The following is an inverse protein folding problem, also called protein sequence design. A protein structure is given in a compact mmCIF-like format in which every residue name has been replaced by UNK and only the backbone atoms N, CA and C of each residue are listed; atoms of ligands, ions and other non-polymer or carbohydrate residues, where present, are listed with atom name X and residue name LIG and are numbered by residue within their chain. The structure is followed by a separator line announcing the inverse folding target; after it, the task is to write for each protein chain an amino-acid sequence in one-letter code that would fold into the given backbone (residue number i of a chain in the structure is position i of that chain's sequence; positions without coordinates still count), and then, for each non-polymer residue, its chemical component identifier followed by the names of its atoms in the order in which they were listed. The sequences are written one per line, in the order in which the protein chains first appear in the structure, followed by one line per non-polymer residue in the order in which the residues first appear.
data_IF_702393164081
#
_entry.id   IF_702393164081
#
_cell.length_a   1.000
_cell.length_b   1.000
_cell.length_c   1.000
_cell.angle_alpha   90.00
_cell.angle_beta   90.00
_cell.angle_gamma   90.00
#
_symmetry.space_group_name_H-M   'P 1'
#
loop_
_entity.id
_entity.type
_entity.pdbx_description
1 polymer ?
#
# COMPACT_ATOMS: atom_id res chain seq x y z
N UNK A 1 -17.23 -3.70 17.00
CA UNK A 1 -16.32 -2.69 17.63
C UNK A 1 -16.50 -2.15 18.71
N UNK A 2 -17.88 -2.00 18.95
CA UNK A 2 -18.40 -1.34 20.67
C UNK A 2 -17.47 -2.41 21.58
N UNK A 3 -17.25 -3.50 21.68
CA UNK A 3 -16.52 -4.52 22.32
C UNK A 3 -15.10 -4.48 22.77
N UNK A 4 -14.32 -4.28 21.62
CA UNK A 4 -13.11 -3.98 21.16
C UNK A 4 -12.93 -2.40 20.38
N UNK A 5 -12.84 -1.90 21.01
CA UNK A 5 -12.71 -0.29 21.05
C UNK A 5 -11.47 -0.11 20.05
N UNK A 6 -10.23 -0.59 20.49
CA UNK A 6 -8.84 -0.53 20.00
C UNK A 6 -8.59 -1.37 18.49
N UNK A 7 -9.79 -1.93 18.24
CA UNK A 7 -9.57 -2.92 16.78
C UNK A 7 -9.56 -2.37 15.61
N UNK A 8 -9.16 -2.88 14.70
CA UNK A 8 -9.10 -2.68 13.40
C UNK A 8 -9.83 -3.83 12.60
N UNK A 9 -10.97 -3.38 11.97
CA UNK A 9 -11.53 -4.62 11.17
C UNK A 9 -11.04 -4.53 10.34
N UNK A 10 -10.02 -5.60 9.45
CA UNK A 10 -8.78 -5.85 8.18
C UNK A 10 -9.70 -7.04 7.64
N UNK A 11 -9.16 -7.51 6.36
CA UNK A 11 -8.74 -8.82 5.77
C UNK A 11 -7.06 -8.97 5.92
N UNK A 12 -7.47 -10.37 6.31
CA UNK A 12 -5.93 -10.92 6.04
C UNK A 12 -4.76 -10.39 4.97
N UNK A 13 -5.34 -10.22 4.25
CA UNK A 13 -4.44 -10.36 3.20
C UNK A 13 -3.83 -8.72 2.73
N UNK A 14 -5.09 -8.14 3.90
CA UNK A 14 -4.33 -6.45 3.82
C UNK A 14 -3.56 -6.16 4.76
N UNK A 15 -3.52 -7.17 6.20
CA UNK A 15 -2.91 -7.18 7.01
C UNK A 15 -1.54 -7.82 6.62
N UNK A 16 -1.27 -8.86 5.78
CA UNK A 16 0.10 -9.13 5.77
C UNK A 16 0.79 -8.12 4.84
N UNK A 17 0.10 -7.12 3.65
CA UNK A 17 0.88 -6.14 3.26
C UNK A 17 1.23 -5.50 4.33
N UNK A 18 0.89 -4.60 5.63
CA UNK A 18 1.33 -3.87 6.16
C UNK A 18 2.53 -4.62 6.86
N UNK A 19 2.54 -5.77 7.55
CA UNK A 19 3.49 -6.81 8.32
C UNK A 19 4.53 -6.69 6.78
N UNK A 20 4.63 -6.79 5.55
CA UNK A 20 5.25 -6.87 4.37
C UNK A 20 6.51 -5.57 4.33
N UNK A 21 5.33 -4.66 4.57
CA UNK A 21 5.98 -3.17 4.90
C UNK A 21 7.31 -3.35 5.49
N UNK A 22 7.51 -4.13 6.93
CA UNK A 22 8.40 -4.75 7.40
C UNK A 22 9.39 -2.95 8.17
N UNK A 23 8.60 -2.01 8.20
CA UNK A 23 8.83 -0.83 8.76
C UNK A 23 9.85 -0.79 9.79
N UNK A 24 10.90 -0.20 9.63
CA UNK A 24 12.06 -0.30 10.78
C UNK A 24 11.11 1.03 12.45
N UNK A 25 11.56 0.34 13.06
CA UNK A 25 11.20 1.67 14.46
C UNK A 25 12.04 2.58 14.35
N UNK A 26 11.65 3.61 14.42
CA UNK A 26 11.74 5.23 15.01
C UNK A 26 12.02 5.92 13.38
N UNK A 27 11.91 5.19 12.03
CA UNK A 27 11.46 6.00 10.74
C UNK A 27 10.19 6.62 11.01
N UNK A 28 10.21 7.72 9.80
CA UNK A 28 9.83 8.58 9.21
C UNK A 28 8.56 7.44 8.39
N UNK A 29 7.12 8.10 8.21
CA UNK A 29 6.45 6.79 7.26
C UNK A 29 5.55 7.80 6.41
N UNK A 30 5.35 7.54 5.03
CA UNK A 30 4.23 8.54 4.65
C UNK A 30 3.32 7.58 3.61
N UNK A 31 2.36 7.52 4.08
CA UNK A 31 0.95 5.97 3.04
C UNK A 31 0.23 7.71 2.21
N UNK A 32 0.75 7.20 1.01
CA UNK A 32 0.25 8.51 0.28
C UNK A 32 -1.47 8.10 -0.55
N UNK A 33 -1.84 6.55 0.05
CA UNK A 33 -3.32 6.52 -0.75
C UNK A 33 -4.07 5.50 0.68
N UNK A 34 -4.08 6.08 1.84
CA UNK A 34 -3.69 5.83 3.03
C UNK A 34 -5.54 5.25 3.08
N UNK A 35 -6.30 6.29 2.81
CA UNK A 35 -8.31 5.73 3.45
C UNK A 35 -8.61 4.53 2.99
N UNK A 36 -9.19 3.61 3.65
CA UNK A 36 -9.82 4.09 5.15
C UNK A 36 -8.60 4.22 6.06
N UNK A 37 -7.18 4.15 6.28
CA UNK A 37 -6.72 3.94 7.26
C UNK A 37 -5.94 2.31 7.97
N UNK A 38 -6.44 1.45 7.23
CA UNK A 38 -6.16 0.05 7.81
C UNK A 38 -4.65 -0.49 7.90
N UNK A 39 -3.92 0.05 6.73
CA UNK A 39 -2.47 -0.41 6.29
C UNK A 39 -2.00 0.92 7.67
N UNK A 40 -1.64 1.99 7.30
CA UNK A 40 -1.19 2.81 8.27
C UNK A 40 -1.21 2.76 9.75
N UNK A 41 -2.42 2.50 10.25
CA UNK A 41 -2.90 2.12 11.38
C UNK A 41 -2.52 0.66 11.95
N UNK A 42 -2.11 -0.13 11.37
CA UNK A 42 -1.39 -1.04 11.56
C UNK A 42 0.20 -1.02 11.46
N UNK A 43 0.86 -0.25 11.21
CA UNK A 43 1.93 -0.72 11.09
C UNK A 43 2.70 1.31 12.00
N UNK A 44 1.44 1.78 12.54
CA UNK A 44 1.95 3.36 13.43
C UNK A 44 2.56 3.09 14.72
N UNK A 45 2.53 1.77 15.48
CA UNK A 45 3.46 1.69 16.57
C UNK A 45 4.82 1.62 16.29
N UNK A 46 5.10 1.77 14.92
CA UNK A 46 6.80 1.52 14.99
C UNK A 46 7.23 2.78 14.62
N UNK A 47 7.38 3.34 13.73
CA UNK A 47 7.85 4.89 13.31
C UNK A 47 7.53 5.94 14.43
N UNK A 48 8.77 6.84 14.23
CA UNK A 48 8.68 7.82 15.11
C UNK A 48 7.53 9.29 14.46
N UNK A 49 7.35 8.76 13.36
CA UNK A 49 6.73 9.79 12.39
C UNK A 49 5.55 9.25 11.33
N UNK A 50 3.73 9.25 11.66
CA UNK A 50 3.36 9.02 10.30
C UNK A 50 2.57 9.88 9.76
N UNK A 51 2.50 9.90 8.23
CA UNK A 51 1.67 10.66 7.53
C UNK A 51 0.79 10.00 7.17
N UNK A 52 -0.62 9.97 6.73
CA UNK A 52 -1.55 9.54 6.12
C UNK A 52 -1.88 10.60 5.61
N UNK A 53 -2.33 10.30 3.85
CA UNK A 53 -2.73 11.12 3.10
C UNK A 53 -3.93 10.57 1.79
N UNK A 54 -4.43 11.15 1.48
CA UNK A 54 -5.40 10.70 0.42
C UNK A 54 -6.06 11.58 -0.32
N UNK A 55 -6.46 11.55 -1.44
CA UNK A 55 -7.13 12.14 -2.44
C UNK A 55 -8.18 12.78 -1.73
N UNK A 56 -8.95 12.41 -1.31
CA UNK A 56 -10.68 12.50 -0.84
C UNK A 56 -10.48 12.98 0.59
N UNK A 57 -11.31 13.98 0.66
CA UNK A 57 -11.51 14.58 2.00
C UNK A 57 -12.42 13.59 3.10
N UNK A 58 -13.63 12.83 1.99
CA UNK A 58 -14.76 12.27 3.24
C UNK A 58 -13.71 10.97 3.69
N UNK A 59 -12.78 10.46 2.76
CA UNK A 59 -12.33 8.50 3.06
C UNK A 59 -11.11 9.89 4.00
N UNK A 60 -10.85 10.63 3.92
CA UNK A 60 -9.59 11.12 5.20
C UNK A 60 -10.30 11.40 6.46
N UNK A 61 -11.50 11.44 6.45
CA UNK A 61 -12.00 11.85 7.62
C UNK A 61 -11.98 10.52 8.73
N UNK A 62 -12.48 9.09 7.68
CA UNK A 62 -12.38 7.47 8.18
C UNK A 62 -11.37 7.39 8.70
N UNK A 63 -10.66 8.21 8.27
CA UNK A 63 -9.10 7.46 8.95
C UNK A 63 -8.99 8.18 10.15
N UNK A 64 -9.54 9.24 10.49
CA UNK A 64 -9.25 10.45 11.58
C UNK A 64 -9.94 9.87 12.52
N UNK A 65 -10.98 9.20 12.43
CA UNK A 65 -12.20 8.50 13.04
C UNK A 65 -11.87 7.36 13.37
N UNK A 66 -10.63 6.58 12.38
CA UNK A 66 -10.07 5.21 13.15
C UNK A 66 -9.05 5.44 14.23
N UNK A 67 -8.17 6.26 13.65
CA UNK A 67 -6.87 6.82 14.20
C UNK A 67 -6.93 7.15 15.81
N UNK A 68 -7.96 7.88 15.82
CA UNK A 68 -8.62 8.55 17.11
C UNK A 68 -9.11 7.61 18.21
N UNK A 69 -10.08 6.59 17.63
CA UNK A 69 -10.69 5.59 18.26
C UNK A 69 -9.75 4.46 19.03
N UNK A 70 -8.36 4.26 18.05
CA UNK A 70 -7.43 3.13 18.30
C UNK A 70 -6.50 4.03 18.74
N UNK A 71 -6.25 5.23 19.23
CA UNK A 71 -5.61 5.96 19.86
C UNK A 71 -4.08 5.90 19.02
N UNK A 72 -4.25 6.14 17.65
CA UNK A 72 -2.97 6.45 16.98
C UNK A 72 -2.60 8.03 16.78
N UNK A 73 -1.57 8.02 16.85
CA UNK A 73 -1.04 9.56 16.11
C UNK A 73 -0.83 9.90 15.04
N UNK A 74 -1.40 10.04 13.98
CA UNK A 74 -1.23 10.62 12.39
C UNK A 74 -1.06 11.80 11.95
N UNK A 75 -0.43 12.33 11.55
CA UNK A 75 -0.60 13.75 10.52
C UNK A 75 -1.28 13.13 9.35
N UNK A 76 -2.76 13.75 9.13
CA UNK A 76 -3.75 13.49 7.88
C UNK A 76 -3.59 15.00 7.41
N UNK A 77 -3.16 14.69 6.02
CA UNK A 77 -3.03 15.33 4.80
C UNK A 77 -4.26 14.99 3.82
N UNK A 78 -4.87 15.82 3.43
CA UNK A 78 -6.14 15.42 1.71
C UNK A 78 -4.49 16.31 0.89
N UNK A 79 -4.19 15.17 -0.17
CA UNK A 79 -3.61 15.63 -1.13
C UNK A 79 -3.77 14.61 -2.24
N UNK A 80 -3.28 14.99 -3.63
CA UNK A 80 -3.06 13.98 -4.43
C UNK A 80 -1.73 13.76 -4.45
N UNK A 81 -1.69 12.32 -4.41
CA UNK A 81 -0.32 11.24 -4.77
C UNK A 81 0.12 11.49 -5.60
N UNK A 82 -0.10 12.78 -6.89
CA UNK A 82 1.10 12.73 -7.97
C UNK A 82 1.35 13.70 -7.70
N UNK A 83 1.44 14.73 -6.35
CA UNK A 83 2.13 15.73 -5.70
C UNK A 83 1.85 15.95 -4.41
N UNK A 84 2.76 14.70 -3.59
CA UNK A 84 2.42 14.71 -2.74
C UNK A 84 3.21 15.76 -1.89
N UNK A 85 2.55 16.24 -0.32
CA UNK A 85 2.71 17.45 0.24
C UNK A 85 3.66 17.24 1.06
N UNK A 86 4.72 15.62 1.32
CA UNK A 86 5.42 15.71 2.08
C UNK A 86 7.16 15.51 1.34
N UNK A 87 7.87 16.29 2.28
CA UNK A 87 9.34 15.60 1.65
C UNK A 87 9.66 14.56 2.56
N UNK A 88 10.80 14.35 2.36
CA UNK A 88 11.53 12.77 2.26
C UNK A 88 10.60 11.91 3.33
N UNK A 89 10.58 10.75 3.23
CA UNK A 89 10.24 9.65 4.34
C UNK A 89 11.25 8.60 4.42
N UNK A 90 11.66 7.97 5.34
CA UNK A 90 12.26 6.43 5.79
C UNK A 90 11.64 5.39 4.46
N UNK A 91 10.25 5.45 4.83
CA UNK A 91 9.09 4.39 4.17
C UNK A 91 8.22 4.93 3.52
N UNK A 92 7.48 4.85 1.94
CA UNK A 92 6.93 5.52 1.64
C UNK A 92 5.75 3.92 0.88
N UNK A 93 5.01 3.98 1.73
CA UNK A 93 3.62 3.49 1.22
C UNK A 93 3.25 3.92 0.05
N UNK A 94 2.38 3.27 -1.01
CA UNK A 94 1.67 3.36 -1.87
C UNK A 94 0.72 2.58 -2.07
N UNK A 95 -0.54 2.31 -1.27
CA UNK A 95 -1.76 1.00 -1.53
C UNK A 95 -2.46 2.22 -2.49
N UNK A 96 -1.76 1.35 -3.80
CA UNK A 96 -2.37 2.22 -5.38
C UNK A 96 -4.10 2.00 -5.73
N UNK A 97 -5.08 2.61 -5.85
CA UNK A 97 -5.78 2.82 -6.76
C UNK A 97 -5.59 1.64 -7.37
N UNK A 98 -7.06 0.60 -7.34
CA UNK A 98 -6.82 -0.42 -8.40
C UNK A 98 -8.44 -1.07 -9.33
N UNK A 99 -8.01 -1.79 -10.06
CA UNK A 99 -9.60 -2.91 -10.11
C UNK A 99 -9.72 -3.64 -9.37
N UNK A 100 -8.81 -3.79 -8.33
CA UNK A 100 -9.79 -4.34 -7.28
C UNK A 100 -10.22 -5.93 -7.24
N UNK A 101 -9.85 -6.73 -8.23
CA UNK A 101 -10.63 -8.09 -8.73
C UNK A 101 -10.27 -9.24 -7.57
N UNK A 102 -8.86 -8.84 -7.07
CA UNK A 102 -8.58 -9.53 -5.73
C UNK A 102 -9.55 -9.69 -4.54
N UNK A 103 -10.39 -8.69 -4.53
CA UNK A 103 -11.89 -8.16 -3.35
C UNK A 103 -13.42 -8.87 -3.96
N UNK A 104 -13.35 -9.39 -5.16
CA UNK A 104 -14.37 -9.60 -5.49
C UNK A 104 -15.53 -10.62 -4.97
N UNK A 105 -15.22 -11.40 -3.47
CA UNK A 105 -16.11 -12.05 -3.03
C UNK A 105 -16.35 -11.55 -2.02
N UNK A 106 -16.32 -9.95 -1.56
CA UNK A 106 -16.74 -8.63 -0.75
C UNK A 106 -17.31 -8.05 -2.00
N UNK A 107 -16.67 -8.05 -2.89
CA UNK A 107 -17.41 -6.29 -3.96
C UNK A 107 -17.87 -7.94 -5.47
N UNK A 108 -19.15 -8.37 -5.08
CA UNK A 108 -19.54 -9.17 -6.07
C UNK A 108 -20.03 -7.93 -7.50
N UNK A 109 -20.63 -6.80 -7.18
CA UNK A 109 -20.89 -5.44 -7.91
C UNK A 109 -19.42 -4.89 -8.57
N UNK A 110 -18.17 -5.73 -8.37
CA UNK A 110 -17.23 -4.65 -8.87
C UNK A 110 -16.81 -5.61 -10.40
N UNK A 111 -17.35 -6.94 -10.37
CA UNK A 111 -17.22 -7.61 -11.69
C UNK A 111 -17.70 -6.77 -13.23
N UNK A 112 -18.95 -6.37 -12.83
CA UNK A 112 -19.74 -5.50 -13.94
C UNK A 112 -19.37 -4.05 -14.61
N UNK A 113 -18.08 -3.53 -13.71
CA UNK A 113 -17.45 -2.42 -13.92
C UNK A 113 -15.82 -3.19 -15.10
N UNK A 114 -15.63 -4.46 -14.49
CA UNK A 114 -14.28 -4.28 -15.44
C UNK A 114 -14.20 -4.48 -16.78
N UNK A 115 -13.30 -3.58 -17.25
CA UNK A 115 -13.19 -3.85 -18.66
C UNK A 115 -11.40 -3.86 -18.34
N UNK A 116 -10.96 -3.83 -19.62
CA UNK A 116 -9.66 -4.10 -20.07
C UNK A 116 -8.86 -2.41 -20.18
N UNK A 117 -9.87 -1.08 -21.02
CA UNK A 117 -9.47 -0.50 -20.94
C UNK A 117 -9.23 0.28 -19.44
N UNK A 118 -10.21 -0.32 -18.61
CA UNK A 118 -9.90 0.36 -16.88
C UNK A 118 -8.49 -0.21 -16.69
N UNK A 119 -8.23 -1.21 -16.82
CA UNK A 119 -7.01 -1.72 -16.45
C UNK A 119 -6.02 -0.97 -16.35
N UNK A 120 -5.61 -1.00 -17.98
CA UNK A 120 -4.56 0.16 -18.55
C UNK A 120 -4.75 1.64 -17.93
N UNK A 121 -5.79 2.29 -18.07
CA UNK A 121 -6.11 3.26 -17.16
C UNK A 121 -5.57 3.47 -16.06
N UNK A 122 -6.01 2.20 -14.93
CA UNK A 122 -5.38 2.45 -13.55
C UNK A 122 -3.42 1.45 -13.52
N UNK A 123 -3.24 1.21 -14.64
CA UNK A 123 -1.35 0.67 -15.04
C UNK A 123 -1.37 2.31 -14.96
N UNK A 124 -2.16 2.79 -15.78
CA UNK A 124 -0.95 4.19 -16.14
C UNK A 124 -1.20 5.67 -14.65
N UNK A 125 -2.01 5.63 -14.73
CA UNK A 125 -2.33 6.16 -12.97
C UNK A 125 -1.21 5.79 -11.83
N UNK A 126 -1.07 4.25 -11.91
CA UNK A 126 -0.15 3.77 -10.74
C UNK A 126 1.20 3.92 -10.96
N UNK A 127 1.66 3.42 -12.29
CA UNK A 127 2.85 3.99 -13.05
C UNK A 127 3.24 5.79 -12.37
N UNK A 128 2.52 6.53 -12.48
CA UNK A 128 2.27 7.83 -12.08
C UNK A 128 3.01 8.29 -11.16
N UNK A 129 2.00 7.69 -10.39
CA UNK A 129 1.69 7.21 -8.47
C UNK A 129 3.16 6.76 -8.01
N UNK A 130 3.47 5.76 -8.34
CA UNK A 130 4.69 5.54 -8.27
C UNK A 130 6.02 5.93 -8.72
N UNK A 131 6.19 6.85 -9.22
CA UNK A 131 7.37 7.64 -9.98
C UNK A 131 7.37 8.60 -9.22
N UNK A 132 6.23 9.22 -8.70
CA UNK A 132 6.21 10.46 -7.74
C UNK A 132 6.32 9.69 -6.38
N UNK A 133 5.95 8.67 -5.67
CA UNK A 133 6.17 8.30 -4.27
C UNK A 133 7.89 8.08 -3.94
N UNK A 134 8.31 7.80 -5.24
CA UNK A 134 9.42 7.27 -5.37
C UNK A 134 10.70 8.61 -5.06
N UNK A 135 10.19 9.61 -5.80
CA UNK A 135 10.88 11.06 -5.03
C UNK A 135 10.97 11.18 -3.75
N UNK A 136 10.24 10.43 -3.02
CA UNK A 136 9.86 10.96 -1.37
C UNK A 136 10.75 10.14 -0.58
N UNK A 137 11.47 8.69 -0.96
CA UNK A 137 12.23 7.99 -0.50
C UNK A 137 13.46 8.43 0.00
N UNK A 138 14.12 8.69 0.91
CA UNK A 138 15.29 8.93 1.49
C UNK A 138 16.22 7.99 0.60
N UNK A 139 17.68 8.44 0.71
CA UNK A 139 18.85 7.31 0.21
C UNK A 139 18.99 5.90 1.44
N UNK A 140 18.57 5.16 0.92
CA UNK A 140 18.51 3.72 1.44
C UNK A 140 17.44 3.54 2.42
N UNK A 141 16.33 4.13 1.98
CA UNK A 141 14.64 4.47 2.42
C UNK A 141 14.17 3.10 1.51
N UNK A 142 12.44 2.94 1.97
CA UNK A 142 12.31 2.08 1.42
C UNK A 142 10.85 2.59 0.71
N UNK A 143 10.70 2.28 -0.59
CA UNK A 143 9.28 2.30 -1.15
C UNK A 143 8.27 1.02 -1.43
N UNK A 144 7.61 0.79 -0.71
CA UNK A 144 6.15 -0.26 -0.35
C UNK A 144 5.04 -0.18 -1.94
N UNK A 145 5.23 -0.39 -2.74
CA UNK A 145 4.04 -0.43 -3.67
C UNK A 145 2.80 -1.93 -3.35
N UNK A 146 1.53 -1.78 -2.99
CA UNK A 146 0.87 -2.64 -2.95
C UNK A 146 -0.81 -2.13 -4.16
N UNK A 147 -1.35 -3.15 -4.20
CA UNK A 147 -2.86 -3.29 -4.40
C UNK A 147 -3.46 -4.65 -4.08
N UNK A 148 -4.52 -4.59 -4.62
CA UNK A 148 -5.96 -5.54 -4.00
C UNK A 148 -6.41 -5.87 -5.79
N UNK A 149 -5.42 -6.30 -6.24
CA UNK A 149 -5.95 -6.83 -7.70
C UNK A 149 -5.17 -7.93 -7.99
N UNK A 150 -5.90 -9.01 -8.95
CA UNK A 150 -4.91 -9.76 -9.55
C UNK A 150 -4.42 -9.67 -10.98
N UNK A 151 -4.87 -8.84 -11.29
CA UNK A 151 -4.09 -8.01 -12.53
C UNK A 151 -2.62 -7.71 -13.12
N UNK A 152 -2.37 -8.71 -13.83
CA UNK A 152 -0.37 -8.42 -13.87
C UNK A 152 -0.26 -7.38 -14.34
N UNK A 153 -1.15 -6.23 -14.85
CA UNK A 153 -0.34 -5.00 -15.71
C UNK A 153 -0.98 -3.97 -15.21
N UNK A 154 -1.77 -4.29 -13.69
CA UNK A 154 -1.16 -3.11 -12.52
C UNK A 154 -0.45 -3.67 -11.18
N UNK A 155 0.02 -4.80 -11.73
CA UNK A 155 0.69 -5.78 -10.15
C UNK A 155 2.69 -5.78 -11.35
N UNK A 156 2.37 -6.71 -11.09
CA UNK A 156 3.99 -6.69 -11.77
C UNK A 156 4.90 -5.81 -13.01
N UNK A 157 3.39 -5.56 -14.09
CA UNK A 157 3.89 -4.84 -15.12
C UNK A 157 4.01 -2.93 -14.62
N UNK A 158 3.71 -3.27 -13.79
CA UNK A 158 3.76 -1.56 -13.06
C UNK A 158 5.25 -1.44 -12.77
N UNK A 159 5.29 -2.57 -11.53
CA UNK A 159 6.46 -2.74 -10.91
C UNK A 159 8.30 -2.58 -11.71
N UNK A 160 7.67 -4.04 -12.79
CA UNK A 160 9.16 -3.87 -13.73
C UNK A 160 9.37 -2.92 -14.63
N UNK A 161 8.03 -2.07 -15.40
CA UNK A 161 8.70 -0.89 -16.04
C UNK A 161 8.98 -0.12 -15.22
N UNK A 162 8.60 0.37 -13.70
CA UNK A 162 9.41 1.14 -12.65
C UNK A 162 10.93 0.86 -12.47
N UNK A 163 11.14 -0.63 -12.38
CA UNK A 163 12.70 -0.40 -12.10
C UNK A 163 13.47 -0.58 -13.41
N UNK A 164 12.67 -0.61 -14.28
CA UNK A 164 13.55 -0.24 -16.02
C UNK A 164 14.29 0.95 -15.91
N UNK A 165 13.64 1.73 -15.15
CA UNK A 165 14.01 3.27 -15.33
C UNK A 165 14.62 4.07 -14.43
N UNK A 166 14.04 3.17 -12.92
CA UNK A 166 14.57 3.59 -11.52
C UNK A 166 15.47 3.04 -11.06
N UNK A 167 16.86 2.72 -11.85
CA UNK A 167 17.83 2.13 -11.60
C UNK A 167 18.69 1.63 -9.89
N UNK A 168 17.97 3.09 -9.22
CA UNK A 168 18.77 2.90 -7.73
C UNK A 168 17.68 2.57 -6.77
N UNK A 169 16.52 1.68 -7.61
CA UNK A 169 15.83 0.91 -6.53
C UNK A 169 15.76 -0.45 -6.80
N UNK A 170 15.91 -1.50 -5.89
CA UNK A 170 15.63 -2.89 -6.03
C UNK A 170 15.09 -3.46 -5.28
N UNK A 171 14.02 -4.16 -5.30
CA UNK A 171 13.59 -5.31 -4.54
C UNK A 171 14.43 -5.95 -3.07
N UNK A 172 13.59 -5.87 -2.94
CA UNK A 172 14.54 -6.13 -0.74
C UNK A 172 12.93 -7.24 -0.38
N UNK A 173 13.29 -8.35 0.21
CA UNK A 173 12.68 -9.13 0.29
C UNK A 173 12.79 -9.23 2.13
N UNK A 174 12.07 -9.67 2.73
CA UNK A 174 11.69 -9.27 3.95
C UNK A 174 11.02 -10.92 4.79
N UNK A 175 11.58 -10.96 5.69
CA UNK A 175 10.80 -11.97 6.34
C UNK A 175 9.84 -11.83 7.39
N UNK A 176 9.46 -10.75 7.82
CA UNK A 176 8.27 -10.35 8.07
C UNK A 176 7.22 -11.10 8.37
N UNK A 177 6.76 -11.48 6.72
CA UNK A 177 5.79 -12.48 6.32
C UNK A 177 6.15 -14.13 5.61
N UNK A 178 4.91 -14.98 6.14
CA UNK A 178 5.39 -16.31 5.97
C UNK A 178 6.09 -16.63 4.10
N UNK A 179 7.16 -17.51 3.98
CA UNK A 179 7.39 -17.32 2.95
C UNK A 179 6.66 -18.09 1.58
N UNK A 180 5.62 -19.09 2.30
CA UNK A 180 4.17 -19.53 1.46
C UNK A 180 3.44 -18.10 1.17
N UNK A 181 3.95 -17.15 1.19
CA UNK A 181 3.33 -15.85 0.09
C UNK A 181 4.07 -14.67 -0.10
N UNK A 182 5.53 -15.23 -0.35
CA UNK A 182 6.33 -14.44 -1.20
C UNK A 182 6.46 -15.10 -2.54
N UNK A 183 6.99 -14.88 -4.07
CA UNK A 183 7.32 -15.22 -4.94
C UNK A 183 8.61 -15.32 -5.03
N UNK A 184 9.16 -15.71 -6.03
CA UNK A 184 10.59 -15.87 -6.19
C UNK A 184 11.43 -14.74 -6.33
N UNK A 185 10.72 -13.77 -6.45
CA UNK A 185 11.37 -12.49 -6.56
C UNK A 185 11.25 -11.89 -5.39
N UNK A 186 10.31 -12.40 -4.26
CA UNK A 186 10.37 -11.68 -2.73
C UNK A 186 9.32 -10.84 -2.92
N UNK A 187 8.14 -11.14 -3.88
CA UNK A 187 7.07 -9.87 -3.82
C UNK A 187 5.95 -10.83 -3.26
N UNK A 188 4.86 -10.27 -2.22
CA UNK A 188 3.90 -10.45 -1.91
C UNK A 188 3.04 -10.68 -2.71
N UNK A 189 2.48 -12.07 -2.71
CA UNK A 189 1.41 -12.59 -3.44
C UNK A 189 0.41 -13.02 -3.16
N UNK A 190 -0.74 -12.45 -2.62
CA UNK A 190 -2.24 -13.09 -1.83
C UNK A 190 -2.89 -13.51 -3.01
N UNK A 191 -3.44 -14.87 -3.54
CA UNK A 191 -4.89 -14.74 -4.17
C UNK A 191 -5.91 -15.75 -3.32
N UNK A 192 -6.87 -15.37 -3.24
CA UNK A 192 -8.01 -16.11 -2.87
C UNK A 192 -8.23 -17.47 -3.09
N UNK A 193 -8.00 -17.93 -4.22
CA UNK A 193 -7.93 -19.05 -4.68
C UNK A 193 -7.12 -20.25 -3.13
N UNK A 194 -5.60 -19.40 -3.00
CA UNK A 194 -5.21 -20.05 -2.02
C UNK A 194 -5.56 -20.09 -1.10
N UNK A 195 -6.20 -19.30 -0.15
CA UNK A 195 -6.13 -18.52 0.87
C UNK A 195 -7.44 -18.18 1.72
N UNK A 196 -8.26 -18.04 0.44
CA UNK A 196 -9.72 -17.81 1.26
C UNK A 196 -9.69 -16.51 1.91
N UNK A 197 -8.34 -15.23 1.18
CA UNK A 197 -8.28 -14.20 1.65
C UNK A 197 -9.01 -13.35 0.54
N UNK A 198 -8.81 -11.99 0.57
CA UNK A 198 -8.38 -11.28 -0.45
C UNK A 198 -7.43 -11.22 -1.02
N UNK A 199 -7.19 -10.81 -2.44
CA UNK A 199 -6.46 -10.78 -3.05
C UNK A 199 -5.31 -9.20 -2.48
N UNK A 200 -4.07 -9.77 -2.45
CA UNK A 200 -3.25 -8.53 -2.87
C UNK A 200 -1.79 -9.01 -3.31
N UNK A 201 -1.31 -7.77 -3.92
CA UNK A 201 -0.05 -8.13 -4.50
C UNK A 201 0.86 -6.96 -3.95
N UNK A 202 2.29 -6.62 -3.00
CA UNK A 202 3.12 -5.86 -2.82
C UNK A 202 4.37 -6.58 -2.80
N UNK A 203 5.27 -5.14 -3.80
CA UNK A 203 6.99 -5.07 -3.24
C UNK A 203 7.56 -3.94 -2.64
N UNK A 204 8.49 -4.65 -2.08
CA UNK A 204 9.57 -3.68 -1.47
C UNK A 204 10.41 -3.63 -1.97
N UNK A 205 10.70 -2.42 -2.38
CA UNK A 205 12.11 -1.68 -2.92
C UNK A 205 12.83 -1.35 -2.33
N UNK A 206 13.89 -1.31 -2.07
CA UNK A 206 14.91 0.08 -1.59
C UNK A 206 15.62 0.47 -2.31
N UNK A 207 16.01 1.84 -1.69
CA UNK A 207 16.63 2.77 -2.91
C UNK A 207 18.23 2.52 -2.12
N UNK A 208 18.94 3.01 -3.48
CA UNK A 208 20.33 2.87 -3.05
C UNK A 208 21.01 3.90 -2.26
N UNK A 209 22.21 3.80 -1.73
CA UNK A 209 22.38 4.60 -0.41
C UNK A 209 23.52 5.70 -1.38
#
# INVERSE_FOLDING_TARGET
LELIPDAIVQDPAANLVAQYCDVPPGTKVADLCSAPGGKILAISDQPAFSIASDLSESRMLMVKENAKRTGRQLALVVADARHPPVLHSDVVLLDAPCTGTGTLSRRPDARWRLASEKINELAALQSELLASAATLVTEGGILVYSTCTLEQEENEGVVDAFLATHTDFHIQATRAVPEQYLDSAGRLVVTPQATGFDGAFAVRMRRAA
#
